data_IF_030424368395
#
_entry.id   IF_030424368395
#
_cell.length_a   1.000
_cell.length_b   1.000
_cell.length_c   1.000
_cell.angle_alpha   90.00
_cell.angle_beta   90.00
_cell.angle_gamma   90.00
#
_symmetry.space_group_name_H-M   'P 1'
#
loop_
_entity.id
_entity.type
_entity.pdbx_description
1 polymer ?
#
# COMPACT_ATOMS: atom_id res chain seq x y z
N UNK A 1 -25.22 3.22 -15.05
CA UNK A 1 -24.42 2.42 -14.52
C UNK A 1 -23.42 2.22 -15.36
N UNK A 2 -22.30 2.96 -15.72
CA UNK A 2 -20.86 2.98 -16.15
C UNK A 2 -19.25 2.05 -14.62
N UNK A 3 -19.74 0.69 -14.41
CA UNK A 3 -19.48 0.22 -13.06
C UNK A 3 -18.46 -0.87 -13.62
N UNK A 4 -18.39 -1.01 -15.22
CA UNK A 4 -17.29 -2.41 -15.48
C UNK A 4 -16.73 -1.65 -16.71
N UNK A 5 -15.68 -0.52 -16.93
CA UNK A 5 -14.74 -0.56 -17.94
C UNK A 5 -14.62 -2.12 -18.05
N UNK A 6 -13.95 -2.41 -19.20
CA UNK A 6 -13.68 -3.38 -20.20
C UNK A 6 -12.34 -4.22 -19.63
N UNK A 7 -13.16 -5.43 -18.00
CA UNK A 7 -12.03 -6.18 -17.85
C UNK A 7 -11.13 -6.89 -18.61
N UNK A 8 -11.43 -7.11 -19.98
CA UNK A 8 -10.79 -7.61 -20.88
C UNK A 8 -10.01 -6.88 -22.10
N UNK A 9 -10.44 -5.87 -21.75
CA UNK A 9 -9.31 -5.18 -23.07
C UNK A 9 -8.24 -3.84 -22.58
N UNK A 10 -8.02 -3.98 -20.88
CA UNK A 10 -7.58 -3.10 -20.16
C UNK A 10 -6.60 -4.46 -19.42
N UNK A 11 -6.44 -5.32 -19.95
CA UNK A 11 -5.52 -6.32 -18.88
C UNK A 11 -4.39 -5.82 -18.60
N UNK A 12 -3.63 -5.41 -19.71
CA UNK A 12 -2.45 -5.30 -19.72
C UNK A 12 -1.74 -4.15 -18.50
N UNK A 13 -2.91 -3.23 -18.55
CA UNK A 13 -2.99 -2.27 -17.53
C UNK A 13 -2.93 -2.12 -16.12
N UNK A 14 -4.49 -3.28 -15.83
CA UNK A 14 -4.34 -3.58 -14.92
C UNK A 14 -3.73 -4.17 -14.42
N UNK A 15 -2.81 -5.48 -15.04
CA UNK A 15 -1.66 -6.44 -14.77
C UNK A 15 -0.43 -5.34 -14.12
N UNK A 16 -0.35 -4.11 -14.97
CA UNK A 16 0.59 -3.40 -14.15
C UNK A 16 0.56 -3.00 -13.70
N UNK A 17 -0.63 -2.62 -13.17
CA UNK A 17 -1.26 -1.66 -11.66
C UNK A 17 -1.08 -2.87 -10.74
N UNK A 18 -1.54 -4.13 -10.86
CA UNK A 18 -1.62 -5.27 -10.06
C UNK A 18 0.13 -5.40 -9.35
N UNK A 19 0.67 -5.00 -10.39
CA UNK A 19 2.14 -5.57 -10.20
C UNK A 19 2.56 -4.79 -9.29
N UNK A 20 2.67 -3.27 -9.61
CA UNK A 20 3.19 -2.23 -9.17
C UNK A 20 2.86 -2.10 -7.15
N UNK A 21 1.12 -2.16 -7.16
CA UNK A 21 0.82 -2.55 -5.80
C UNK A 21 1.52 -3.67 -5.04
N UNK A 22 1.96 -4.88 -5.30
CA UNK A 22 2.28 -6.26 -4.79
C UNK A 22 3.92 -5.78 -4.99
N UNK A 23 4.19 -5.06 -5.66
CA UNK A 23 5.73 -4.73 -5.64
C UNK A 23 6.11 -3.69 -4.22
N UNK A 24 5.19 -2.93 -4.19
CA UNK A 24 4.86 -2.34 -2.98
C UNK A 24 4.96 -2.62 -1.03
N UNK A 25 4.10 -4.02 -1.33
CA UNK A 25 3.47 -4.30 -0.58
C UNK A 25 4.06 -5.72 -0.05
N UNK A 26 4.54 -6.80 -1.16
CA UNK A 26 4.61 -8.13 -0.77
C UNK A 26 6.67 -8.12 -1.13
N UNK A 27 6.93 -7.42 -2.12
CA UNK A 27 8.70 -7.11 -2.39
C UNK A 27 9.28 -7.00 -1.10
N UNK A 28 8.79 -5.65 -0.04
CA UNK A 28 9.14 -5.51 1.34
C UNK A 28 9.00 -6.73 2.30
N UNK A 29 8.18 -7.27 2.43
CA UNK A 29 7.55 -8.02 3.15
C UNK A 29 8.37 -9.71 3.03
N UNK A 30 8.72 -9.67 1.95
CA UNK A 30 9.22 -10.82 1.42
C UNK A 30 11.04 -10.56 2.09
N UNK A 31 11.71 -9.31 1.45
CA UNK A 31 13.00 -9.18 1.84
C UNK A 31 12.98 -9.08 3.85
N UNK A 32 11.57 -8.21 4.20
CA UNK A 32 11.86 -8.35 6.26
C UNK A 32 11.57 -9.37 6.64
N UNK A 33 10.84 -10.43 6.25
CA UNK A 33 10.18 -11.79 7.22
C UNK A 33 10.53 -12.65 6.67
N UNK A 34 10.85 -13.15 5.47
CA UNK A 34 10.94 -14.20 4.63
C UNK A 34 9.97 -14.88 3.76
N UNK A 35 10.22 -16.04 3.38
CA UNK A 35 9.55 -16.89 3.06
C UNK A 35 8.10 -17.76 4.15
N UNK A 36 7.75 -16.97 5.07
CA UNK A 36 7.38 -17.50 6.43
C UNK A 36 6.12 -16.94 6.69
N UNK A 37 5.07 -17.89 5.72
CA UNK A 37 3.73 -17.35 5.80
C UNK A 37 3.24 -17.00 7.24
N UNK A 38 3.33 -17.97 8.21
CA UNK A 38 2.61 -17.13 9.30
C UNK A 38 3.22 -16.01 10.14
N UNK A 39 4.75 -15.23 9.39
CA UNK A 39 5.43 -14.48 9.92
C UNK A 39 4.21 -13.04 9.06
N UNK A 40 3.93 -13.50 7.95
CA UNK A 40 3.11 -12.64 7.05
C UNK A 40 1.94 -12.55 7.80
N UNK A 41 0.96 -13.61 7.86
CA UNK A 41 -0.27 -13.44 8.64
C UNK A 41 -0.45 -12.65 9.87
N UNK A 42 0.91 -12.53 10.78
CA UNK A 42 1.20 -12.14 12.07
C UNK A 42 1.53 -10.70 11.99
N UNK A 43 2.13 -10.28 10.75
CA UNK A 43 2.39 -9.02 10.81
C UNK A 43 1.00 -8.44 10.25
N UNK A 44 -0.01 -8.70 9.27
CA UNK A 44 -1.26 -7.94 8.90
C UNK A 44 -1.90 -8.26 10.10
N UNK A 45 -1.97 -8.92 11.24
CA UNK A 45 -3.24 -8.98 12.26
C UNK A 45 -2.87 -7.66 13.24
N UNK A 46 -3.82 -7.32 14.16
CA UNK A 46 -4.46 -5.88 14.61
C UNK A 46 -2.91 -5.74 15.66
N UNK A 47 -2.65 -6.90 16.34
CA UNK A 47 -1.57 -6.66 17.63
C UNK A 47 0.30 -7.68 16.96
N UNK A 48 0.12 -7.74 15.92
CA UNK A 48 1.34 -8.99 15.70
C UNK A 48 2.28 -8.69 14.99
N UNK A 49 2.43 -6.71 14.79
CA UNK A 49 3.79 -6.38 14.58
C UNK A 49 4.47 -6.11 15.97
N UNK A 50 5.84 -6.81 16.43
CA UNK A 50 6.68 -6.79 16.78
C UNK A 50 7.56 -6.03 16.80
N UNK A 51 8.20 -5.82 15.69
CA UNK A 51 9.39 -5.11 15.58
C UNK A 51 9.06 -3.25 14.69
N UNK A 52 10.01 -2.51 15.19
CA UNK A 52 10.04 -1.11 14.19
C UNK A 52 9.78 -1.51 12.56
N UNK A 53 10.46 -2.56 12.32
CA UNK A 53 10.18 -2.54 10.55
C UNK A 53 8.87 -3.43 10.55
N UNK A 54 8.01 -4.37 11.09
CA UNK A 54 7.03 -4.67 10.92
C UNK A 54 5.79 -3.52 10.90
N UNK A 55 5.85 -2.46 11.81
CA UNK A 55 4.97 -1.06 11.73
C UNK A 55 5.04 -0.81 10.70
N UNK A 56 6.32 -0.42 10.66
CA UNK A 56 6.82 0.82 9.09
C UNK A 56 6.24 -0.35 7.79
N UNK A 57 6.64 -1.26 7.40
CA UNK A 57 5.54 -2.40 6.20
C UNK A 57 4.37 -2.18 6.51
N UNK A 58 3.56 -2.14 7.87
CA UNK A 58 2.03 -1.98 7.78
C UNK A 58 1.84 -0.77 7.31
N UNK A 59 2.12 0.25 7.77
CA UNK A 59 1.90 1.97 7.61
C UNK A 59 2.07 2.09 6.19
N UNK A 60 3.24 1.58 5.36
CA UNK A 60 3.48 2.23 4.45
C UNK A 60 3.22 0.98 3.37
N UNK A 61 2.34 -0.05 3.57
CA UNK A 61 1.44 -1.05 2.64
C UNK A 61 0.08 -0.33 2.64
N UNK A 62 -0.47 0.00 3.98
CA UNK A 62 -1.74 0.42 3.89
C UNK A 62 -2.16 1.67 3.11
N UNK A 63 -1.34 2.61 3.55
CA UNK A 63 -0.76 3.69 3.14
C UNK A 63 -1.13 3.82 1.53
N UNK A 64 -0.20 3.29 0.47
CA UNK A 64 -0.12 2.69 -0.38
C UNK A 64 -1.57 2.12 -1.30
N UNK A 65 -1.93 1.42 -0.37
CA UNK A 65 -3.37 0.86 -0.63
C UNK A 65 -4.55 1.45 -0.68
N UNK A 66 -4.76 2.51 0.63
CA UNK A 66 -5.67 3.80 0.55
C UNK A 66 -5.19 5.15 -0.44
N UNK A 67 -4.21 5.13 -1.09
CA UNK A 67 -3.59 5.86 -1.66
C UNK A 67 -4.19 5.48 -2.83
N UNK A 68 -4.19 4.08 -3.47
CA UNK A 68 -4.69 3.85 -4.65
C UNK A 68 -6.30 3.83 -4.61
N UNK A 69 -6.68 3.53 -3.74
CA UNK A 69 -8.15 3.46 -3.75
C UNK A 69 -8.61 5.34 -3.80
N UNK A 70 -7.38 6.11 -2.86
CA UNK A 70 -8.09 7.48 -3.22
C UNK A 70 -7.72 8.21 -5.00
N UNK A 71 -7.13 7.54 -4.81
CA UNK A 71 -6.62 7.32 -7.01
C UNK A 71 -7.99 7.28 -7.69
N UNK A 72 -8.94 6.88 -7.57
CA UNK A 72 -10.03 5.99 -8.33
C UNK A 72 -11.39 6.83 -8.04
N UNK A 73 -10.88 7.64 -7.21
CA UNK A 73 -12.17 9.01 -6.59
C UNK A 73 -12.11 10.04 -8.03
N UNK A 74 -10.96 10.30 -8.85
CA UNK A 74 -11.32 11.38 -10.15
C UNK A 74 -11.38 10.82 -11.29
N UNK A 75 -11.30 9.32 -11.14
CA UNK A 75 -11.90 8.50 -12.05
C UNK A 75 -13.18 8.86 -13.10
N UNK A 76 -14.50 8.93 -12.31
CA UNK A 76 -16.16 8.95 -12.30
C UNK A 76 -16.03 10.27 -12.42
N UNK A 77 -15.35 11.45 -11.92
CA UNK A 77 -15.89 12.89 -12.36
C UNK A 77 -15.31 13.42 -13.69
N UNK A 78 -14.52 12.55 -14.29
CA UNK A 78 -13.88 12.05 -16.05
C UNK A 78 -13.75 13.75 -16.01
N UNK A 79 -13.27 14.72 -16.30
CA UNK A 79 -12.75 15.79 -16.49
C UNK A 79 -11.91 15.81 -17.81
N UNK A 80 -12.09 14.93 -19.01
CA UNK A 80 -10.83 14.88 -20.49
C UNK A 80 -10.03 15.27 -19.84
N UNK A 81 -9.78 14.37 -18.53
CA UNK A 81 -7.67 14.93 -18.55
C UNK A 81 -6.96 13.61 -18.47
N UNK A 82 -5.77 13.51 -19.61
CA UNK A 82 -4.96 12.27 -19.43
C UNK A 82 -4.86 11.47 -17.78
N UNK A 83 -4.40 12.17 -16.84
CA UNK A 83 -4.13 11.62 -15.98
C UNK A 83 -5.09 10.89 -15.17
N UNK A 84 -6.57 11.04 -15.30
CA UNK A 84 -7.33 10.87 -14.46
C UNK A 84 -8.04 9.12 -15.49
N UNK A 85 -7.31 8.59 -16.05
CA UNK A 85 -7.66 7.27 -17.20
C UNK A 85 -7.10 6.41 -16.35
N UNK A 86 -7.71 5.31 -16.08
CA UNK A 86 -7.18 4.12 -15.45
C UNK A 86 -6.03 3.54 -16.26
N UNK A 87 -5.03 2.85 -15.20
CA UNK A 87 -4.85 3.04 -13.70
C UNK A 87 -3.52 4.05 -13.55
N UNK A 88 -3.34 5.21 -14.41
CA UNK A 88 -3.00 6.34 -14.17
C UNK A 88 -2.81 6.85 -13.26
N UNK A 89 -4.35 7.79 -12.48
CA UNK A 89 -4.78 8.17 -11.58
C UNK A 89 -4.34 7.04 -10.34
N UNK A 90 -4.93 5.88 -9.93
CA UNK A 90 -4.76 4.99 -8.86
C UNK A 90 -3.35 4.62 -8.92
N UNK A 91 -2.07 4.74 -9.55
CA UNK A 91 -0.66 4.72 -9.57
C UNK A 91 0.12 5.63 -9.29
N UNK A 92 -0.63 6.47 -9.58
CA UNK A 92 -0.13 7.89 -8.67
C UNK A 92 -0.56 7.90 -7.34
N UNK A 93 -2.18 7.88 -6.93
CA UNK A 93 -2.07 7.63 -5.67
C UNK A 93 -1.68 6.31 -4.82
N UNK A 94 -1.33 5.26 -5.28
CA UNK A 94 -0.17 4.36 -4.69
C UNK A 94 0.71 4.78 -4.36
N UNK A 95 1.58 5.21 -5.18
CA UNK A 95 2.86 6.14 -5.31
C UNK A 95 2.89 6.97 -4.34
N UNK A 96 2.41 8.11 -4.29
CA UNK A 96 2.05 8.60 -2.97
C UNK A 96 1.74 8.51 -2.08
N UNK A 97 0.91 7.39 -1.70
CA UNK A 97 0.34 6.71 -0.77
C UNK A 97 1.59 6.42 -0.20
N UNK A 98 2.08 5.37 -0.67
CA UNK A 98 3.27 4.62 -0.50
C UNK A 98 4.52 5.76 0.17
N UNK A 99 4.86 7.11 -0.75
CA UNK A 99 5.62 8.10 -0.10
C UNK A 99 5.31 9.01 1.11
N UNK A 100 4.17 9.19 1.32
CA UNK A 100 3.55 9.26 2.61
C UNK A 100 3.84 8.45 4.04
N UNK A 101 3.29 7.08 3.38
CA UNK A 101 3.58 5.88 4.20
C UNK A 101 4.77 6.14 4.77
N UNK A 102 5.74 5.99 4.03
CA UNK A 102 7.73 6.17 4.27
C UNK A 102 8.09 7.37 5.40
N UNK A 103 6.77 8.46 5.53
CA UNK A 103 7.25 9.74 6.66
C UNK A 103 6.50 9.53 7.47
N UNK A 104 5.14 9.09 7.41
CA UNK A 104 4.36 8.22 8.49
C UNK A 104 4.79 7.61 9.56
N UNK A 105 5.50 6.73 8.75
CA UNK A 105 6.30 5.41 9.66
C UNK A 105 7.19 5.87 10.35
N UNK A 106 8.47 6.49 10.32
CA UNK A 106 9.08 6.67 10.98
C UNK A 106 8.52 7.97 12.49
N UNK A 107 7.68 8.74 12.00
CA UNK A 107 6.94 9.54 12.71
C UNK A 107 6.69 9.01 13.78
N UNK A 108 5.61 7.91 13.29
CA UNK A 108 4.61 7.33 14.39
C UNK A 108 5.82 6.47 15.46
N UNK A 109 6.56 6.18 14.71
CA UNK A 109 7.76 5.14 15.49
C UNK A 109 8.12 6.35 16.34
N UNK A 110 8.71 7.05 16.07
CA UNK A 110 9.28 8.32 17.00
C UNK A 110 8.20 8.42 18.15
N UNK A 111 7.61 8.69 17.77
CA UNK A 111 5.85 9.01 18.98
C UNK A 111 6.20 7.73 19.84
N UNK A 112 6.21 6.75 18.95
CA UNK A 112 5.13 5.34 20.09
C UNK A 112 6.93 4.46 20.70
N UNK A 113 7.50 5.34 20.66
CA UNK A 113 9.03 4.32 21.03
C UNK A 113 8.83 3.94 22.18
N UNK A 114 8.24 4.43 23.16
CA UNK A 114 8.68 3.56 24.45
C UNK A 114 8.00 2.74 25.03
N UNK A 115 6.82 2.46 23.92
CA UNK A 115 5.77 1.72 24.08
C UNK A 115 6.51 0.38 23.09
N UNK A 116 7.24 0.35 22.37
CA UNK A 116 7.56 -0.12 21.39
C UNK A 116 9.48 -1.03 22.12
N UNK A 117 9.46 -0.46 22.82
CA UNK A 117 11.50 -0.74 23.38
C UNK A 117 10.47 -1.69 24.72
N UNK A 118 9.62 -1.98 25.20
CA UNK A 118 8.62 -2.70 26.23
C UNK A 118 8.22 -3.96 25.48
N UNK A 119 7.69 -3.83 24.61
CA UNK A 119 7.14 -5.03 23.82
C UNK A 119 8.41 -6.06 23.15
N UNK A 120 9.67 -5.56 22.63
CA UNK A 120 11.15 -5.62 22.18
C UNK A 120 11.53 -6.93 23.67
N UNK A 121 11.42 -6.46 24.99
CA UNK A 121 12.15 -7.35 25.97
C UNK A 121 11.36 -8.33 26.40
#
# INVERSE_FOLDING_TARGET
>A
IVLYGPLVECVAETFLFAVLLSTFTTSRCLCILGPNFHAIIRVFSKDGAMSVWDHSLQITSVCSVVGAWLGAFPIPLDWDRPWQVWPISCSLGATAGYAVGLLIAPLWIYWNRKQLTYKSR
#
